data_IF_697058104628
#
_entry.id   IF_697058104628
#
_cell.length_a   1.000
_cell.length_b   1.000
_cell.length_c   1.000
_cell.angle_alpha   90.00
_cell.angle_beta   90.00
_cell.angle_gamma   90.00
#
_symmetry.space_group_name_H-M   'P 1'
#
loop_
_entity.id
_entity.type
_entity.pdbx_description
1 polymer ?
#
# COMPACT_ATOMS: atom_id res chain seq x y z
N UNK A 1 20.17 -11.48 14.03
CA UNK A 1 19.28 -11.90 14.25
C UNK A 1 18.71 -11.04 12.82
N UNK A 2 17.57 -11.48 11.87
CA UNK A 2 17.15 -10.72 11.60
C UNK A 2 16.08 -10.48 11.45
N UNK A 3 15.67 -9.10 11.45
CA UNK A 3 14.57 -9.07 11.53
C UNK A 3 13.66 -8.47 10.40
N UNK A 4 12.07 -9.54 10.18
CA UNK A 4 11.31 -9.12 9.10
C UNK A 4 11.14 -7.84 8.99
N UNK A 5 11.43 -7.31 7.66
CA UNK A 5 11.25 -5.96 7.06
C UNK A 5 9.63 -6.15 6.42
N UNK A 6 9.04 -5.19 6.58
CA UNK A 6 7.71 -5.24 6.02
C UNK A 6 7.68 -4.69 4.90
N UNK A 7 6.70 -5.07 3.91
CA UNK A 7 6.12 -4.37 2.43
C UNK A 7 6.00 -3.08 2.52
N UNK A 8 6.80 -2.12 1.77
CA UNK A 8 6.36 -0.83 1.28
C UNK A 8 5.25 -0.55 0.74
N UNK A 9 4.56 0.20 1.35
CA UNK A 9 3.08 0.80 0.83
C UNK A 9 2.77 1.89 0.59
N UNK A 10 2.73 2.94 -0.49
CA UNK A 10 2.21 4.33 -0.42
C UNK A 10 0.66 4.64 -0.21
N UNK A 11 0.60 6.11 0.63
CA UNK A 11 -1.09 6.48 0.67
C UNK A 11 -1.14 7.92 -0.41
N UNK A 12 -1.93 7.66 -1.39
CA UNK A 12 -2.64 8.71 -1.84
C UNK A 12 -3.48 9.24 -2.36
N UNK A 13 -3.60 10.50 -2.14
CA UNK A 13 -4.58 11.63 -2.21
C UNK A 13 -5.52 11.95 -3.62
N UNK A 14 -6.02 11.34 -4.10
CA UNK A 14 -6.66 11.14 -5.59
C UNK A 14 -7.99 12.27 -5.72
N UNK A 15 -7.87 13.19 -6.87
CA UNK A 15 -9.21 13.95 -6.77
C UNK A 15 -10.22 13.26 -6.94
N UNK A 16 -11.02 13.20 -7.28
CA UNK A 16 -12.61 13.03 -7.67
C UNK A 16 -13.52 14.07 -8.60
N UNK A 17 -14.33 13.87 -9.36
CA UNK A 17 -14.99 14.69 -10.49
C UNK A 17 -15.54 15.50 -9.57
N UNK A 18 -15.97 15.75 -8.36
CA UNK A 18 -16.60 16.53 -7.39
C UNK A 18 -15.62 17.22 -6.91
N UNK A 19 -14.40 17.13 -6.79
CA UNK A 19 -13.18 17.98 -6.21
C UNK A 19 -13.11 17.33 -4.47
N UNK A 20 -13.59 16.15 -4.40
CA UNK A 20 -13.47 15.71 -3.04
C UNK A 20 -12.16 14.84 -3.55
N UNK A 21 -10.45 14.82 -2.46
CA UNK A 21 -10.03 13.69 -2.38
C UNK A 21 -10.14 12.74 -1.86
N UNK A 22 -9.80 11.90 -2.44
CA UNK A 22 -10.14 10.44 -2.31
C UNK A 22 -8.51 9.56 -1.55
N UNK A 23 -8.62 8.78 -0.79
CA UNK A 23 -7.10 8.00 -0.24
C UNK A 23 -7.09 6.69 -1.31
N UNK A 24 -6.09 6.53 -1.56
CA UNK A 24 -5.61 4.87 -1.99
C UNK A 24 -4.53 4.50 -1.20
N UNK A 25 -4.18 3.14 -1.07
CA UNK A 25 -3.52 2.58 -0.89
C UNK A 25 -2.45 1.51 -1.80
N UNK A 26 -1.55 1.68 -2.53
CA UNK A 26 -1.01 1.10 -3.16
C UNK A 26 0.50 0.89 -3.03
N UNK A 27 0.90 -0.38 -3.39
CA UNK A 27 2.36 -1.33 -3.07
C UNK A 27 2.85 -0.35 -3.95
N UNK A 28 4.37 -0.18 -3.24
CA UNK A 28 5.55 0.88 -3.80
C UNK A 28 6.21 -0.29 -4.25
N UNK A 29 6.75 0.15 -5.59
CA UNK A 29 7.15 -0.52 -6.55
C UNK A 29 6.52 -1.20 -7.55
N UNK A 30 6.89 -2.27 -8.01
CA UNK A 30 6.56 -2.55 -9.54
C UNK A 30 4.85 -2.82 -9.06
N UNK A 31 4.81 -4.00 -8.45
CA UNK A 31 3.46 -3.98 -7.91
C UNK A 31 2.68 -3.14 -7.94
N UNK A 32 2.67 -2.05 -7.76
CA UNK A 32 2.02 -1.34 -7.68
C UNK A 32 1.53 -0.60 -8.87
N UNK A 33 2.64 -0.86 -10.32
CA UNK A 33 2.37 0.15 -11.27
C UNK A 33 0.72 0.17 -11.76
N UNK A 34 0.15 -1.12 -11.84
CA UNK A 34 -1.05 -0.87 -12.57
C UNK A 34 -2.09 0.31 -11.77
N UNK A 35 -1.78 -0.13 -10.41
CA UNK A 35 -2.92 0.60 -9.62
C UNK A 35 -2.51 2.59 -9.47
N UNK A 36 -0.82 2.52 -9.93
CA UNK A 36 -0.58 4.13 -9.92
C UNK A 36 -1.10 4.49 -11.29
N UNK A 37 -1.38 3.68 -12.07
CA UNK A 37 -1.80 4.07 -13.66
C UNK A 37 -3.33 4.25 -13.51
N UNK A 38 -4.11 3.96 -12.92
CA UNK A 38 -5.77 4.47 -12.86
C UNK A 38 -5.27 5.36 -11.94
N UNK A 39 -4.47 6.05 -11.08
CA UNK A 39 -4.54 7.15 -10.45
C UNK A 39 -4.74 8.46 -11.37
N UNK A 40 -5.62 9.43 -11.39
CA UNK A 40 -6.21 10.69 -11.83
C UNK A 40 -5.08 12.08 -11.24
N UNK A 41 -5.37 12.32 -12.18
CA UNK A 41 -4.14 13.91 -12.67
C UNK A 41 -4.06 14.68 -11.76
N UNK A 42 -3.14 14.85 -11.06
CA UNK A 42 -3.54 15.36 -9.66
C UNK A 42 -3.50 15.04 -8.38
N UNK A 43 -3.05 13.80 -9.06
CA UNK A 43 -2.83 12.60 -7.17
C UNK A 43 -1.52 13.12 -6.54
N UNK A 44 -1.73 13.08 -5.54
CA UNK A 44 -0.42 13.49 -4.52
C UNK A 44 -0.10 12.24 -3.19
N UNK A 45 0.91 11.58 -3.66
CA UNK A 45 1.39 10.63 -2.87
C UNK A 45 1.93 11.18 -1.50
N UNK A 46 1.64 11.10 -0.30
CA UNK A 46 1.33 11.83 0.73
C UNK A 46 2.38 11.00 1.88
N UNK A 47 2.12 9.84 2.10
CA UNK A 47 2.44 8.75 2.96
C UNK A 47 3.18 7.30 2.24
N UNK A 48 4.11 7.07 2.98
CA UNK A 48 4.48 5.53 3.02
C UNK A 48 4.15 4.71 4.27
N UNK A 49 4.35 3.54 4.89
CA UNK A 49 4.35 2.98 5.92
C UNK A 49 4.76 1.00 5.32
N UNK A 50 4.77 0.35 6.20
CA UNK A 50 5.59 -0.77 6.02
C UNK A 50 4.44 -1.67 6.78
N UNK A 51 4.20 -3.29 6.14
CA UNK A 51 3.50 -3.98 6.67
C UNK A 51 3.66 -4.85 6.41
N UNK A 52 3.36 -6.28 7.15
CA UNK A 52 3.69 -7.96 6.76
C UNK A 52 3.12 -8.47 5.81
N UNK A 53 1.49 -8.08 5.72
CA UNK A 53 0.52 -8.74 5.11
C UNK A 53 -0.60 -7.64 4.66
N UNK A 54 -1.14 -8.09 3.68
CA UNK A 54 -2.47 -7.10 3.40
C UNK A 54 -3.29 -6.71 4.41
N UNK A 55 -3.67 -7.96 5.60
CA UNK A 55 -4.79 -7.09 6.80
C UNK A 55 -3.61 -6.05 7.40
N UNK A 56 -2.62 -6.51 7.80
CA UNK A 56 -1.81 -5.61 8.79
C UNK A 56 -1.66 -3.96 8.16
N UNK A 57 -1.49 -4.20 6.64
CA UNK A 57 -1.58 -2.66 5.84
C UNK A 57 -2.95 -2.05 5.51
N UNK A 58 -3.76 -3.49 5.37
CA UNK A 58 -5.62 -2.16 5.64
C UNK A 58 -5.43 -1.62 6.63
N UNK A 59 -5.33 -2.25 8.25
CA UNK A 59 -5.44 -1.58 9.15
C UNK A 59 -4.97 -0.80 9.59
N UNK A 60 -3.59 -0.48 8.76
CA UNK A 60 -2.42 0.96 9.16
C UNK A 60 -3.44 2.05 8.63
N UNK A 61 -3.53 1.37 6.96
CA UNK A 61 -4.41 2.11 6.09
C UNK A 61 -5.42 2.72 6.45
N UNK A 62 -6.31 2.00 7.52
CA UNK A 62 -7.97 2.58 7.64
C UNK A 62 -7.75 3.64 9.02
N UNK A 63 -6.47 3.27 9.79
CA UNK A 63 -6.23 4.08 10.84
C UNK A 63 -5.75 5.20 10.54
N UNK A 64 -4.83 5.49 9.33
CA UNK A 64 -4.59 6.91 8.63
C UNK A 64 -5.89 7.32 8.34
N UNK A 65 -6.37 6.79 7.41
CA UNK A 65 -7.56 7.87 6.99
C UNK A 65 -8.96 7.99 7.56
N UNK A 66 -8.83 7.27 9.21
CA UNK A 66 -10.08 7.71 9.46
C UNK A 66 -11.19 6.87 9.60
N UNK A 67 -11.06 5.98 9.00
CA UNK A 67 -12.48 5.12 8.58
C UNK A 67 -12.36 3.65 9.30
N UNK A 68 -11.88 3.69 10.73
CA UNK A 68 -11.62 2.82 11.52
C UNK A 68 -11.19 1.46 11.58
N UNK A 69 -11.94 0.72 12.32
CA UNK A 69 -11.16 -0.73 12.40
C UNK A 69 -11.64 -1.36 10.89
N UNK A 70 -10.47 -2.19 10.25
CA UNK A 70 -10.61 -3.23 9.29
C UNK A 70 -10.73 -4.54 10.02
N UNK A 71 -11.60 -4.79 9.46
CA UNK A 71 -12.23 -6.47 9.03
C UNK A 71 -11.81 -7.33 8.07
N UNK A 72 -11.14 -8.29 8.29
CA UNK A 72 -10.17 -9.29 7.30
C UNK A 72 -11.16 -9.91 6.72
N UNK A 73 -11.63 -9.81 5.36
CA UNK A 73 -12.84 -10.25 4.51
C UNK A 73 -12.04 -12.16 4.11
N UNK A 74 -11.15 -12.50 4.35
CA UNK A 74 -10.48 -13.67 4.49
C UNK A 74 -9.33 -14.33 4.98
N UNK A 75 -9.08 -15.45 5.36
CA UNK A 75 -8.18 -15.79 5.60
C UNK A 75 -6.52 -15.46 4.78
N UNK A 76 -6.53 -15.51 3.32
CA UNK A 76 -5.70 -15.01 2.83
C UNK A 76 -4.42 -13.75 3.07
N UNK A 77 -5.81 -12.96 3.16
CA UNK A 77 -5.53 -11.24 4.17
C UNK A 77 -4.61 -11.32 4.99
N UNK A 78 -4.68 -12.58 5.87
CA UNK A 78 -4.07 -12.35 7.25
C UNK A 78 -1.89 -13.45 6.90
N UNK A 79 -2.23 -13.53 6.23
CA UNK A 79 -0.63 -14.35 5.20
C UNK A 79 0.18 -13.19 4.99
N UNK A 80 1.46 -13.67 5.48
CA UNK A 80 2.40 -12.68 4.76
C UNK A 80 2.37 -12.60 3.31
N UNK A 81 3.19 -11.45 2.64
CA UNK A 81 3.30 -11.25 1.60
C UNK A 81 4.18 -12.17 1.08
N UNK A 82 4.16 -12.79 -0.13
CA UNK A 82 4.85 -13.81 -0.49
C UNK A 82 6.27 -13.26 -0.95
N UNK A 83 7.47 -14.40 -0.76
CA UNK A 83 8.71 -13.69 -1.23
C UNK A 83 9.59 -13.34 -2.15
N UNK A 84 8.23 -13.36 -3.31
CA UNK A 84 8.28 -13.42 -4.87
C UNK A 84 7.99 -11.87 -4.84
N UNK A 85 6.93 -10.98 -3.81
CA UNK A 85 6.46 -9.60 -4.32
C UNK A 85 7.99 -9.08 -3.22
N UNK A 86 8.55 -9.13 -2.15
CA UNK A 86 9.66 -8.90 -1.01
C UNK A 86 10.83 -8.65 -2.05
N UNK A 87 10.79 -10.28 -2.71
CA UNK A 87 12.11 -9.68 -3.78
C UNK A 87 12.10 -8.35 -5.14
N UNK A 88 10.64 -8.26 -5.54
CA UNK A 88 11.01 -7.44 -6.16
C UNK A 88 10.75 -5.78 -5.65
N UNK A 89 10.41 -5.80 -4.69
CA UNK A 89 10.48 -4.91 -4.13
C UNK A 89 11.64 -4.33 -3.82
N UNK A 90 12.49 -5.35 -3.40
CA UNK A 90 13.79 -4.81 -2.71
C UNK A 90 14.82 -4.92 -3.66
N UNK A 91 14.34 -5.52 -5.27
CA UNK A 91 15.05 -4.93 -6.39
C UNK A 91 15.05 -3.61 -6.63
N UNK A 92 13.69 -3.07 -6.98
CA UNK A 92 13.19 -1.77 -7.19
C UNK A 92 13.74 -0.85 -6.27
N UNK A 93 13.94 -1.10 -5.20
CA UNK A 93 15.02 -0.35 -4.05
C UNK A 93 16.49 0.29 -4.47
N UNK A 94 16.84 -0.93 -4.81
CA UNK A 94 18.17 -1.01 -5.11
C UNK A 94 18.72 -0.39 -5.84
N UNK A 95 17.65 -0.59 -7.03
CA UNK A 95 17.93 -0.01 -8.62
C UNK A 95 17.90 1.84 -8.35
N UNK A 96 17.63 2.34 -7.59
CA UNK A 96 17.53 3.73 -7.88
C UNK A 96 18.70 4.70 -7.33
#
# INVERSE_FOLDING_TARGET
MRKTLGYLHEVWLCPDKFGNALPACIAHGPDGDAARALNEPGSDWIWTFWASSHAEAMCVYYEFVGYGKYASQSDDDLLPYSQDWYERQVAYLNCK
#
